data_IF_425476516703
#
_entry.id   IF_425476516703
#
_cell.length_a   1.000
_cell.length_b   1.000
_cell.length_c   1.000
_cell.angle_alpha   90.00
_cell.angle_beta   90.00
_cell.angle_gamma   90.00
#
_symmetry.space_group_name_H-M   'P 1'
#
loop_
_entity.id
_entity.type
_entity.pdbx_description
1 polymer ?
#
# COMPACT_ATOMS: atom_id res chain seq x y z
N UNK A 1 -7.00 -2.54 25.77
CA UNK A 1 -7.85 -2.26 24.39
C UNK A 1 -7.56 0.05 24.88
N UNK A 2 -6.84 0.48 25.53
CA UNK A 2 -6.86 1.68 26.07
C UNK A 2 -6.02 2.45 25.34
N UNK A 3 -5.27 1.61 24.71
CA UNK A 3 -3.89 2.31 24.06
C UNK A 3 -4.69 2.97 22.61
N UNK A 4 -5.86 2.25 22.18
CA UNK A 4 -6.05 2.83 20.81
C UNK A 4 -6.33 4.36 21.08
N UNK A 5 -7.23 4.59 22.19
CA UNK A 5 -7.80 5.99 22.75
C UNK A 5 -6.67 7.24 22.86
N UNK A 6 -5.65 6.86 22.81
CA UNK A 6 -4.37 8.19 22.99
C UNK A 6 -4.11 8.98 22.27
N UNK A 7 -4.54 9.57 21.79
CA UNK A 7 -5.20 10.56 20.92
C UNK A 7 -3.55 11.62 20.37
N UNK A 8 -2.74 10.67 21.35
CA UNK A 8 -1.20 11.42 20.77
C UNK A 8 -0.35 10.30 20.21
N UNK A 9 -0.49 8.85 20.45
CA UNK A 9 -0.14 7.82 19.90
C UNK A 9 -0.76 8.01 17.71
N UNK A 10 -2.09 8.29 18.67
CA UNK A 10 -2.67 8.54 16.50
C UNK A 10 -2.05 9.54 15.67
N UNK A 11 -0.81 10.49 16.28
CA UNK A 11 -0.15 11.23 15.78
C UNK A 11 1.20 11.30 15.57
N UNK A 12 1.70 10.16 16.21
CA UNK A 12 3.10 9.92 15.95
C UNK A 12 3.06 8.42 15.14
N UNK A 13 1.98 7.19 15.00
CA UNK A 13 2.23 6.76 13.94
C UNK A 13 1.51 7.03 12.87
N UNK A 14 2.60 6.99 11.72
CA UNK A 14 2.62 7.33 10.31
C UNK A 14 1.32 6.57 9.56
N UNK A 15 1.18 5.48 10.21
CA UNK A 15 0.10 3.88 9.66
C UNK A 15 -0.95 4.49 10.27
N UNK A 16 -1.63 5.48 11.14
CA UNK A 16 -2.54 5.61 12.13
C UNK A 16 -3.06 6.85 11.35
N UNK A 17 -1.93 7.91 11.06
CA UNK A 17 -2.19 8.83 10.48
C UNK A 17 -3.06 9.21 9.12
N UNK A 18 -3.78 10.37 9.09
CA UNK A 18 -4.59 10.49 8.13
C UNK A 18 -3.51 10.59 6.94
N UNK A 19 -3.85 10.05 5.55
CA UNK A 19 -2.94 10.41 4.75
C UNK A 19 -2.70 11.06 3.74
N UNK A 20 -1.34 11.75 3.76
CA UNK A 20 -0.62 12.90 3.00
C UNK A 20 -0.25 13.00 1.92
N UNK A 21 -1.77 13.38 0.76
CA UNK A 21 -1.88 13.24 -0.43
C UNK A 21 -0.56 14.47 -0.99
N UNK A 22 0.24 15.09 -0.77
CA UNK A 22 1.64 15.78 -1.49
C UNK A 22 2.95 14.81 -1.40
N UNK A 23 2.56 13.57 -0.36
CA UNK A 23 3.56 12.32 -0.62
C UNK A 23 3.44 11.62 -2.40
N UNK A 24 4.27 11.88 -2.65
CA UNK A 24 4.32 11.27 -4.38
C UNK A 24 3.82 9.63 -4.10
N UNK A 25 3.96 8.47 -3.30
CA UNK A 25 3.93 7.53 -2.72
C UNK A 25 2.19 6.97 -2.73
N UNK A 26 1.62 8.18 -2.53
CA UNK A 26 0.04 8.09 -2.03
C UNK A 26 -0.62 8.71 -3.70
N UNK A 27 0.34 8.90 -4.62
CA UNK A 27 -0.80 9.15 -5.62
C UNK A 27 -1.09 8.07 -6.57
N UNK A 28 -0.92 6.53 -6.78
CA UNK A 28 -1.43 5.39 -7.21
C UNK A 28 -2.97 5.42 -6.20
N UNK A 29 -3.06 5.37 -5.02
CA UNK A 29 -4.18 5.79 -4.64
C UNK A 29 -5.06 6.80 -4.99
N UNK A 30 -4.91 8.29 -5.65
CA UNK A 30 -5.49 9.23 -5.97
C UNK A 30 -5.83 8.48 -7.59
N UNK A 31 -5.03 8.13 -8.23
CA UNK A 31 -5.59 7.29 -9.49
C UNK A 31 -6.58 6.47 -9.68
N UNK A 32 -6.32 5.30 -8.70
CA UNK A 32 -7.25 4.63 -8.43
C UNK A 32 -8.75 4.87 -7.61
N UNK A 33 -8.27 5.79 -7.24
CA UNK A 33 -10.00 6.27 -6.93
C UNK A 33 -10.61 7.14 -8.26
N UNK A 34 -9.80 8.09 -9.13
CA UNK A 34 -10.22 8.71 -10.42
C UNK A 34 -10.65 7.42 -11.27
N UNK A 35 -9.66 6.35 -11.75
CA UNK A 35 -10.19 5.43 -12.25
C UNK A 35 -11.03 4.54 -11.80
N UNK A 36 -11.33 4.30 -10.83
CA UNK A 36 -12.60 3.78 -9.93
C UNK A 36 -14.14 4.78 -10.34
N UNK A 37 -14.00 6.00 -10.10
CA UNK A 37 -15.25 7.15 -10.72
C UNK A 37 -15.20 7.02 -11.83
N UNK A 38 -14.19 7.05 -13.21
CA UNK A 38 -14.45 6.50 -14.57
C UNK A 38 -15.03 5.67 -14.63
N UNK A 39 -14.64 4.55 -14.25
CA UNK A 39 -15.35 3.53 -14.41
C UNK A 39 -17.00 3.48 -14.51
N UNK A 40 -16.61 3.86 -13.37
CA UNK A 40 -18.17 3.91 -12.78
C UNK A 40 -19.07 4.79 -13.63
N UNK A 41 -18.53 6.17 -14.13
CA UNK A 41 -19.79 7.07 -14.70
C UNK A 41 -19.58 6.98 -16.11
N UNK A 42 -18.63 6.51 -16.89
CA UNK A 42 -18.50 5.49 -17.98
C UNK A 42 -19.33 4.40 -18.66
N UNK A 43 -19.47 3.55 -17.14
CA UNK A 43 -20.08 2.24 -17.78
C UNK A 43 -21.73 2.56 -17.81
N UNK A 44 -22.10 1.72 -18.66
CA UNK A 44 -23.32 1.99 -18.76
C UNK A 44 -24.51 1.09 -17.97
N UNK A 45 -23.42 0.26 -17.18
CA UNK A 45 -24.39 -0.18 -15.97
C UNK A 45 -24.80 0.18 -14.85
N UNK A 46 -25.67 0.34 -14.29
CA UNK A 46 -25.85 0.33 -12.63
C UNK A 46 -25.71 0.21 -11.76
N UNK A 47 -25.00 0.72 -10.71
CA UNK A 47 -23.87 0.27 -9.80
C UNK A 47 -24.84 -0.54 -8.90
N UNK A 48 -24.34 -1.90 -8.60
CA UNK A 48 -25.09 -2.20 -7.52
C UNK A 48 -24.74 -2.00 -5.71
N UNK A 49 -26.00 -1.67 -5.00
CA UNK A 49 -25.77 -1.37 -3.94
C UNK A 49 -24.85 -1.93 -3.29
N UNK A 50 -24.27 -3.24 -3.31
CA UNK A 50 -23.13 -3.71 -2.66
C UNK A 50 -21.70 -3.13 -2.55
N UNK A 51 -22.10 -3.07 -4.19
CA UNK A 51 -20.26 -2.72 -4.69
C UNK A 51 -20.35 -0.98 -4.35
N UNK A 52 -21.13 -0.24 -4.18
CA UNK A 52 -21.50 1.03 -3.68
C UNK A 52 -21.33 0.87 -2.23
N UNK A 53 -21.64 0.51 -1.17
CA UNK A 53 -21.77 0.36 -0.12
C UNK A 53 -20.27 -0.25 0.28
N UNK A 54 -19.60 -1.16 -0.37
CA UNK A 54 -18.43 -1.75 0.13
C UNK A 54 -17.14 -1.22 -0.19
N UNK A 55 -17.36 -0.19 -1.41
CA UNK A 55 -16.28 0.96 -1.69
C UNK A 55 -16.49 1.81 -1.02
N UNK A 56 -17.39 2.97 -1.10
CA UNK A 56 -17.76 3.89 0.03
C UNK A 56 -17.26 3.46 1.39
N UNK A 57 -17.42 2.45 1.65
CA UNK A 57 -16.77 2.33 3.45
C UNK A 57 -15.83 2.06 3.31
N UNK A 58 -14.72 1.00 2.68
CA UNK A 58 -13.40 1.06 2.43
C UNK A 58 -12.48 2.83 2.27
N UNK A 59 -13.12 3.27 1.05
CA UNK A 59 -12.92 4.57 0.64
C UNK A 59 -12.52 5.38 2.18
N UNK A 60 -14.02 5.47 2.71
CA UNK A 60 -13.99 6.48 4.00
C UNK A 60 -12.77 6.09 4.56
N UNK A 61 -12.46 4.69 5.44
CA UNK A 61 -11.54 3.76 5.98
C UNK A 61 -10.23 4.47 5.52
N UNK A 62 -9.94 4.63 4.17
CA UNK A 62 -8.71 4.64 3.66
C UNK A 62 -7.95 5.90 3.81
N UNK A 63 -9.15 7.26 4.05
CA UNK A 63 -9.08 8.48 4.21
C UNK A 63 -8.95 8.87 5.51
N UNK A 64 -9.17 7.94 6.45
CA UNK A 64 -9.12 7.97 8.44
C UNK A 64 -7.54 7.53 8.57
N UNK A 65 -7.15 6.42 7.90
CA UNK A 65 -5.39 6.09 8.29
C UNK A 65 -4.96 5.16 7.16
N UNK A 66 -3.52 5.48 6.38
CA UNK A 66 -3.05 4.97 5.45
C UNK A 66 -3.00 3.96 5.02
N UNK A 67 -2.73 2.77 6.66
CA UNK A 67 -2.83 1.42 6.05
C UNK A 67 -4.08 0.82 5.56
N UNK A 68 -5.18 1.76 5.70
CA UNK A 68 -6.63 1.02 4.90
C UNK A 68 -6.48 1.56 3.23
N UNK A 69 -5.41 2.03 2.72
CA UNK A 69 -5.55 2.15 1.41
C UNK A 69 -5.07 1.03 0.66
N UNK A 70 -4.30 -0.22 1.44
CA UNK A 70 -4.38 -1.28 0.59
C UNK A 70 -5.61 -2.28 1.04
N UNK A 71 -5.90 -2.18 1.63
CA UNK A 71 -7.55 -3.36 1.72
C UNK A 71 -8.96 -1.97 0.61
N UNK A 72 -8.54 -0.92 0.72
CA UNK A 72 -9.13 -0.32 -0.48
C UNK A 72 -9.07 -1.09 -1.77
N UNK A 73 -7.83 -0.67 -2.29
CA UNK A 73 -7.65 -1.05 -3.42
C UNK A 73 -7.42 -2.73 -3.93
N UNK A 74 -7.85 -3.52 -2.48
CA UNK A 74 -7.86 -5.15 -3.00
C UNK A 74 -9.28 -5.29 -2.97
N UNK A 75 -10.17 -4.59 -1.87
CA UNK A 75 -11.52 -4.89 -1.82
C UNK A 75 -12.39 -4.21 -3.84
N UNK A 76 -11.57 -2.94 -3.62
CA UNK A 76 -12.40 -2.22 -5.00
C UNK A 76 -11.14 -3.19 -6.37
N UNK A 77 -10.81 -3.57 -6.59
CA UNK A 77 -9.72 -4.43 -7.59
C UNK A 77 -11.19 -4.85 -8.55
N UNK A 78 -12.46 -5.56 -7.81
CA UNK A 78 -12.99 -6.91 -8.58
C UNK A 78 -14.20 -5.73 -9.13
N UNK A 79 -14.35 -4.56 -8.28
CA UNK A 79 -15.41 -3.22 -8.92
C UNK A 79 -15.03 -2.69 -10.47
N UNK A 80 -13.70 -2.10 -9.70
CA UNK A 80 -13.04 -1.70 -10.99
C UNK A 80 -13.02 -1.79 -12.45
N UNK A 81 -12.82 -3.42 -12.12
CA UNK A 81 -12.56 -4.65 -13.38
C UNK A 81 -14.13 -4.41 -14.01
N UNK A 82 -15.13 -4.66 -12.94
CA UNK A 82 -16.69 -4.82 -13.20
C UNK A 82 -17.36 -3.38 -14.26
N UNK A 83 -16.99 -2.59 -13.53
CA UNK A 83 -17.57 -1.20 -14.31
C UNK A 83 -16.14 -0.69 -15.44
N UNK A 84 -15.39 -1.39 -15.50
CA UNK A 84 -13.86 -0.65 -16.45
C UNK A 84 -14.05 -1.35 -17.37
N UNK A 85 -14.41 -2.74 -17.82
CA UNK A 85 -14.49 -3.35 -19.03
C UNK A 85 -15.91 -2.24 -19.62
N UNK A 86 -16.78 -2.32 -19.10
CA UNK A 86 -17.97 -1.52 -19.80
C UNK A 86 -17.26 -0.17 -19.77
N UNK A 87 -16.84 0.51 -19.42
CA UNK A 87 -16.27 2.01 -19.48
C UNK A 87 -15.32 1.72 -20.77
N UNK A 88 -14.18 0.64 -20.45
CA UNK A 88 -13.70 0.74 -21.95
C UNK A 88 -14.08 0.64 -23.41
N UNK A 89 -15.33 -0.11 -22.82
CA UNK A 89 -16.53 -0.30 -24.37
C UNK A 89 -16.89 0.84 -24.55
N UNK A 90 -17.35 2.16 -23.68
CA UNK A 90 -18.23 2.95 -24.28
C UNK A 90 -17.37 4.13 -24.53
N UNK A 91 -15.92 3.94 -24.42
CA UNK A 91 -15.00 4.91 -24.92
C UNK A 91 -14.24 4.70 -26.21
N UNK A 92 -15.01 3.47 -26.31
CA UNK A 92 -13.69 2.64 -27.54
C UNK A 92 -14.45 3.27 -28.92
N UNK A 93 -16.34 2.92 -28.45
CA UNK A 93 -17.61 3.07 -29.09
C UNK A 93 -17.38 4.88 -29.52
N UNK A 94 -17.50 5.61 -28.32
CA UNK A 94 -17.08 6.96 -28.42
C UNK A 94 -15.85 7.38 -29.66
N UNK A 95 -15.06 6.95 -29.20
CA UNK A 95 -13.49 7.28 -30.72
C UNK A 95 -14.03 6.54 -31.83
N UNK A 96 -14.88 5.37 -31.83
CA UNK A 96 -14.99 5.03 -33.23
C UNK A 96 -15.91 5.83 -34.00
N UNK A 97 -16.44 6.68 -33.52
CA UNK A 97 -17.23 7.89 -33.99
C UNK A 97 -16.75 8.62 -35.07
N UNK A 98 -15.40 9.07 -34.83
CA UNK A 98 -14.40 9.28 -35.39
C UNK A 98 -13.51 8.53 -36.50
N UNK A 99 -13.32 9.41 -37.50
CA UNK A 99 -12.40 8.08 -38.65
C UNK A 99 -11.48 7.41 -38.22
N UNK A 100 -10.63 8.49 -37.38
CA UNK A 100 -9.25 7.48 -37.11
C UNK A 100 -10.24 6.19 -35.96
N UNK A 101 -11.09 6.41 -35.51
CA UNK A 101 -11.88 4.89 -34.82
C UNK A 101 -12.51 4.60 -35.63
N UNK A 102 -12.59 4.37 -36.82
CA UNK A 102 -13.07 3.42 -37.62
C UNK A 102 -12.19 2.61 -38.02
N UNK A 103 -11.15 2.72 -38.35
CA UNK A 103 -9.44 2.07 -38.26
C UNK A 103 -9.56 1.34 -37.27
N UNK A 104 -9.45 1.21 -36.06
CA UNK A 104 -8.69 0.85 -34.83
C UNK A 104 -10.43 0.20 -34.15
N UNK A 105 -11.63 0.45 -34.95
CA UNK A 105 -12.58 -0.54 -34.24
C UNK A 105 -12.59 -1.41 -35.39
N UNK A 106 -12.03 -1.68 -36.38
CA UNK A 106 -11.93 -3.06 -36.85
C UNK A 106 -10.60 -3.70 -36.70
N UNK A 107 -9.59 -3.56 -35.79
CA UNK A 107 -9.21 -4.06 -34.89
C UNK A 107 -9.24 -4.65 -34.03
N UNK A 108 -10.21 -3.82 -33.27
CA UNK A 108 -11.37 -4.28 -32.12
C UNK A 108 -11.89 -5.04 -32.10
N UNK A 109 -12.97 -5.34 -33.11
CA UNK A 109 -13.80 -6.15 -33.99
C UNK A 109 -13.64 -7.72 -34.33
N UNK A 110 -11.92 -7.47 -34.16
CA UNK A 110 -11.14 -8.95 -34.43
C UNK A 110 -11.75 -10.05 -32.78
N UNK A 111 -13.02 -10.27 -32.53
CA UNK A 111 -12.98 -10.63 -31.81
C UNK A 111 -11.87 -11.94 -31.52
N UNK A 112 -10.88 -11.43 -30.91
CA UNK A 112 -9.65 -12.28 -30.50
C UNK A 112 -10.57 -13.67 -29.96
N UNK A 113 -11.01 -14.23 -30.44
CA UNK A 113 -11.24 -15.76 -29.93
C UNK A 113 -10.29 -16.31 -29.24
N UNK A 114 -10.24 -16.57 -28.39
CA UNK A 114 -9.37 -17.01 -27.06
C UNK A 114 -8.00 -18.30 -27.94
N UNK A 115 -7.59 -17.69 -28.63
CA UNK A 115 -6.16 -18.37 -29.49
C UNK A 115 -5.51 -18.83 -28.06
N UNK A 116 -4.81 -19.58 -28.35
CA UNK A 116 -3.89 -20.65 -27.83
C UNK A 116 -2.99 -19.41 -27.39
N UNK A 117 -2.63 -18.62 -28.01
CA UNK A 117 -2.03 -17.35 -28.12
C UNK A 117 -1.77 -16.43 -26.94
N UNK A 118 -3.27 -15.89 -26.34
CA UNK A 118 -3.29 -15.49 -25.23
C UNK A 118 -3.35 -16.06 -23.98
N UNK A 119 -3.74 -17.42 -23.96
CA UNK A 119 -2.85 -18.31 -22.97
C UNK A 119 -1.51 -18.07 -22.53
N UNK A 120 -1.22 -18.42 -23.49
CA UNK A 120 0.70 -18.05 -23.61
C UNK A 120 0.75 -16.56 -22.95
N UNK A 121 0.17 -15.42 -23.62
CA UNK A 121 0.61 -14.11 -23.29
C UNK A 121 0.22 -13.77 -21.36
N UNK A 122 -1.07 -14.22 -21.29
CA UNK A 122 -1.43 -14.28 -20.15
C UNK A 122 -0.20 -15.43 -18.99
N UNK A 123 -0.14 -16.34 -19.46
CA UNK A 123 1.42 -16.86 -18.69
C UNK A 123 2.37 -16.21 -18.48
N UNK A 124 2.34 -15.42 -19.84
CA UNK A 124 4.09 -14.91 -19.68
C UNK A 124 4.05 -13.46 -18.46
N UNK A 125 3.03 -12.76 -18.91
CA UNK A 125 2.83 -11.82 -17.88
C UNK A 125 2.41 -12.16 -16.59
N UNK A 126 2.01 -13.30 -15.87
CA UNK A 126 1.74 -13.66 -15.01
C UNK A 126 3.27 -14.14 -14.37
N UNK A 127 4.24 -14.63 -15.30
CA UNK A 127 5.56 -15.32 -14.76
C UNK A 127 6.23 -13.88 -14.77
N UNK A 128 6.49 -12.45 -15.18
CA UNK A 128 6.72 -11.52 -16.00
C UNK A 128 6.62 -10.70 -14.18
N UNK A 129 5.27 -10.77 -13.66
CA UNK A 129 4.79 -10.12 -12.55
C UNK A 129 5.03 -10.88 -11.55
N UNK A 130 5.73 -12.28 -11.91
CA UNK A 130 6.14 -12.93 -10.24
C UNK A 130 7.42 -13.01 -10.52
N UNK A 131 8.26 -12.64 -11.65
CA UNK A 131 9.90 -12.33 -11.43
C UNK A 131 10.17 -10.84 -10.55
N UNK A 132 9.31 -9.86 -11.17
CA UNK A 132 9.16 -8.25 -10.35
C UNK A 132 9.08 -8.64 -8.78
N UNK A 133 7.88 -9.56 -8.76
CA UNK A 133 7.92 -9.12 -6.92
C UNK A 133 8.96 -10.02 -6.85
N UNK A 134 9.57 -11.40 -6.94
CA UNK A 134 10.78 -11.52 -6.65
C UNK A 134 11.73 -10.44 -6.47
N UNK A 135 12.28 -10.15 -7.19
CA UNK A 135 13.29 -9.19 -7.39
C UNK A 135 13.04 -8.00 -6.33
N UNK A 136 11.76 -7.51 -6.21
CA UNK A 136 11.30 -6.54 -5.02
C UNK A 136 11.41 -7.36 -3.39
N UNK A 137 11.68 -8.43 -3.58
CA UNK A 137 11.34 -9.17 -2.34
C UNK A 137 12.83 -9.57 -2.10
N UNK A 138 13.71 -10.05 -3.39
CA UNK A 138 14.85 -9.85 -2.81
C UNK A 138 15.95 -9.27 -2.25
N UNK A 139 15.77 -7.85 -3.34
CA UNK A 139 16.61 -6.97 -2.63
C UNK A 139 16.58 -6.34 -1.47
N UNK A 140 15.54 -6.04 -0.40
CA UNK A 140 15.71 -5.95 0.84
C UNK A 140 16.48 -6.87 1.65
N UNK A 141 16.27 -8.13 1.00
CA UNK A 141 16.67 -9.52 1.93
C UNK A 141 18.31 -9.88 2.10
N UNK A 142 19.01 -8.78 0.70
CA UNK A 142 20.45 -8.43 0.83
C UNK A 142 20.81 -8.24 2.11
N UNK A 143 21.70 -8.78 3.41
CA UNK A 143 22.60 -8.45 3.95
C UNK A 143 22.56 -7.26 4.23
N UNK A 144 23.64 -6.63 3.01
CA UNK A 144 24.43 -5.31 2.77
C UNK A 144 23.05 -4.69 2.46
N UNK A 145 21.88 -4.31 1.70
CA UNK A 145 20.81 -3.48 1.85
C UNK A 145 20.27 -3.28 3.31
N UNK A 146 20.37 -4.37 3.51
CA UNK A 146 19.56 -4.44 5.17
C UNK A 146 20.47 -4.03 6.17
N UNK A 147 21.93 -3.94 6.01
CA UNK A 147 22.62 -3.19 7.25
C UNK A 147 22.77 -1.89 6.73
N UNK A 148 22.61 -1.37 5.69
CA UNK A 148 22.59 0.18 5.38
C UNK A 148 21.51 0.65 5.84
N UNK A 149 20.13 -0.13 5.64
CA UNK A 149 18.96 0.77 5.88
C UNK A 149 18.79 0.26 7.50
N UNK A 150 19.24 -0.62 8.13
CA UNK A 150 19.23 -0.76 9.60
C UNK A 150 19.92 0.61 9.86
N UNK A 151 21.34 1.09 9.45
CA UNK A 151 21.69 2.03 10.16
C UNK A 151 21.65 3.28 9.84
N UNK A 152 20.69 3.70 8.86
CA UNK A 152 19.89 4.80 8.43
C UNK A 152 18.29 4.89 9.64
N UNK A 153 18.10 3.80 9.73
CA UNK A 153 16.75 4.39 10.39
C UNK A 153 16.38 3.42 11.86
N UNK A 154 17.75 2.98 12.33
CA UNK A 154 17.77 2.29 13.35
C UNK A 154 18.99 3.19 13.90
N UNK A 155 18.75 3.13 15.37
CA UNK A 155 20.13 3.83 16.36
C UNK A 155 21.11 2.62 16.57
N UNK A 156 21.62 2.01 15.92
CA UNK A 156 22.74 0.82 15.29
C UNK A 156 24.53 1.24 16.29
N UNK A 157 24.84 2.68 16.13
CA UNK A 157 25.46 3.17 16.75
C UNK A 157 25.25 3.38 17.89
N UNK A 158 24.42 4.10 18.32
CA UNK A 158 23.83 4.46 20.20
C UNK A 158 24.38 3.02 20.92
N UNK A 159 23.26 1.72 20.04
CA UNK A 159 23.54 0.79 20.97
C UNK A 159 24.76 0.26 20.97
N UNK A 160 25.75 0.18 20.25
CA UNK A 160 26.83 -0.01 20.39
C UNK A 160 27.98 0.94 21.50
N UNK A 161 27.59 2.13 21.31
CA UNK A 161 28.22 3.27 22.29
C UNK A 161 27.61 2.40 23.49
N UNK A 162 26.21 2.59 24.40
CA UNK A 162 26.03 2.04 25.12
C UNK A 162 27.17 0.44 25.83
N UNK A 163 26.98 -0.34 25.01
CA UNK A 163 27.43 -2.03 25.16
C UNK A 163 29.01 -1.18 25.47
N UNK A 164 29.63 -0.97 24.80
CA UNK A 164 31.22 -0.26 25.09
C UNK A 164 31.45 0.92 26.00
N UNK A 165 30.33 1.47 26.67
CA UNK A 165 31.01 2.20 27.93
C UNK A 165 29.98 2.49 29.04
N UNK A 166 29.08 1.47 28.84
CA UNK A 166 28.23 1.09 29.97
C UNK A 166 27.55 2.04 30.98
N UNK A 167 26.98 3.63 30.63
CA UNK A 167 26.78 4.40 30.85
C UNK A 167 25.48 4.37 31.85
N UNK A 168 25.65 5.08 33.37
CA UNK A 168 24.97 4.55 34.32
C UNK A 168 23.45 5.91 33.96
N UNK A 169 22.24 5.18 34.60
CA UNK A 169 21.18 5.34 34.57
C UNK A 169 19.82 5.02 33.29
N UNK A 170 19.01 5.45 33.52
CA UNK A 170 17.75 5.40 33.09
C UNK A 170 18.17 6.02 31.18
N UNK A 171 17.84 5.18 30.21
CA UNK A 171 17.80 5.71 29.14
C UNK A 171 16.72 6.13 28.50
N UNK A 172 16.48 7.64 28.03
CA UNK A 172 15.31 7.97 27.23
C UNK A 172 15.50 7.97 25.70
N UNK A 173 14.09 7.43 25.05
CA UNK A 173 14.67 6.74 23.97
C UNK A 173 13.51 7.37 23.13
N UNK A 174 13.26 7.57 21.65
CA UNK A 174 11.66 7.66 20.79
C UNK A 174 11.43 6.28 20.44
N UNK A 175 10.22 6.53 20.50
CA UNK A 175 9.13 5.29 20.16
C UNK A 175 9.21 4.37 19.10
N UNK A 176 9.82 5.14 17.98
CA UNK A 176 10.04 3.89 17.25
C UNK A 176 11.38 3.05 17.10
N UNK A 177 12.14 3.20 18.25
CA UNK A 177 13.36 2.58 18.49
C UNK A 177 13.37 1.46 19.52
N UNK A 178 12.21 1.68 20.34
CA UNK A 178 11.79 0.93 21.52
C UNK A 178 11.94 -0.73 21.23
N UNK A 179 11.43 -1.09 20.37
CA UNK A 179 11.87 -2.42 20.12
C UNK A 179 12.75 -2.95 19.68
N UNK A 180 13.65 -2.50 18.74
CA UNK A 180 15.19 -2.39 18.62
C UNK A 180 16.18 -2.59 19.72
N UNK A 181 15.77 -1.87 20.68
CA UNK A 181 16.69 -1.50 21.82
C UNK A 181 16.57 -2.11 22.94
N UNK A 182 14.89 -3.15 23.24
CA UNK A 182 15.26 -3.79 23.93
C UNK A 182 15.58 -5.17 23.26
N UNK A 183 15.62 -5.42 22.27
CA UNK A 183 16.14 -6.87 21.50
C UNK A 183 17.48 -6.79 21.81
N UNK A 184 18.24 -5.82 21.71
CA UNK A 184 20.01 -5.41 22.00
C UNK A 184 19.89 -5.38 23.50
N UNK A 185 19.56 -4.41 23.84
CA UNK A 185 19.76 -4.21 25.39
C UNK A 185 19.29 -4.59 26.44
N UNK A 186 18.32 -5.44 26.27
CA UNK A 186 17.21 -5.95 27.50
C UNK A 186 18.08 -7.20 28.19
N UNK A 187 18.28 -7.44 29.73
CA UNK A 187 17.51 -6.66 30.58
C UNK A 187 18.51 -5.68 31.21
N UNK A 188 19.87 -5.46 30.77
CA UNK A 188 20.35 -4.21 31.07
C UNK A 188 20.11 -2.73 31.11
N UNK A 189 19.36 -2.30 30.11
CA UNK A 189 18.74 -1.22 29.66
C UNK A 189 17.13 -1.18 29.12
N UNK A 190 16.65 -1.27 30.59
CA UNK A 190 15.20 -1.07 30.36
C UNK A 190 14.83 0.36 29.56
N UNK A 191 13.87 0.45 28.03
CA UNK A 191 13.36 0.82 27.23
C UNK A 191 12.80 1.94 27.95
N UNK A 192 12.27 3.29 27.96
CA UNK A 192 11.52 4.16 28.37
C UNK A 192 10.37 4.20 27.69
N UNK A 193 10.09 3.89 26.60
CA UNK A 193 9.21 4.05 25.85
C UNK A 193 9.00 2.76 24.77
N UNK A 194 8.10 1.65 24.33
CA UNK A 194 8.17 0.66 23.20
C UNK A 194 6.76 0.67 22.80
N UNK A 195 6.69 0.24 20.99
CA UNK A 195 5.25 -0.38 20.74
C UNK A 195 4.74 -1.30 21.67
N UNK A 196 6.00 -2.63 22.28
CA UNK A 196 5.00 -3.75 22.97
C UNK A 196 4.51 -3.29 24.37
N UNK A 197 5.44 -2.34 25.15
CA UNK A 197 4.86 -1.75 26.47
C UNK A 197 4.61 -0.21 26.69
N UNK A 198 3.12 -0.28 26.28
CA UNK A 198 2.49 1.05 26.82
C UNK A 198 1.82 0.99 27.97
N UNK A 199 2.30 1.51 28.84
CA UNK A 199 1.47 1.71 30.12
C UNK A 199 1.73 1.21 31.32
N UNK A 200 2.74 -0.06 31.74
CA UNK A 200 2.77 -0.72 32.51
C UNK A 200 4.50 -0.48 33.94
N UNK A 201 4.83 0.94 33.13
CA UNK A 201 6.00 1.08 33.78
C UNK A 201 5.85 2.59 34.21
N UNK A 202 5.15 3.08 34.53
CA UNK A 202 4.42 4.03 35.94
C UNK A 202 4.28 3.58 37.10
#
# INVERSE_FOLDING_TARGET
FKTVGIGALRDYIQEWAAPDFHQFHLHPFIWMVLLLLAAVGLSRRRIDFTDLVVTSFFFYMSLWAGRNIALFAVVTAPVLMRYGAGAIRTLWEAIGTYEIGRSLSQLGRMQLAPGPWLIVLNWLLLILVMLLCAIKVYQPLRTGVNLAAQKEYLPVEAVQFIRANNPPGPMFNSYNWGGYLIWHLYPDYPVFICLLYTSDAA
#
